data_IF_645427956374
#
_entry.id   IF_645427956374
#
_cell.length_a   1.000
_cell.length_b   1.000
_cell.length_c   1.000
_cell.angle_alpha   90.00
_cell.angle_beta   90.00
_cell.angle_gamma   90.00
#
_symmetry.space_group_name_H-M   'P 1'
#
loop_
_entity.id
_entity.type
_entity.pdbx_description
1 polymer ?
#
# COMPACT_ATOMS: atom_id res chain seq x y z
N UNK A 1 6.13 -18.21 2.71
CA UNK A 1 5.91 -17.26 4.01
C UNK A 1 4.40 -17.36 4.35
N UNK A 2 4.22 -17.23 5.77
CA UNK A 2 2.63 -17.32 6.22
C UNK A 2 1.81 -16.25 5.87
N UNK A 3 0.62 -15.98 5.74
CA UNK A 3 0.05 -15.51 5.64
C UNK A 3 -0.15 -14.25 6.74
N UNK A 4 -0.08 -12.85 6.59
CA UNK A 4 0.20 -11.85 7.66
C UNK A 4 -1.80 -11.86 7.93
N UNK A 5 -1.88 -12.27 9.71
CA UNK A 5 -2.99 -12.65 10.26
C UNK A 5 -3.98 -11.31 10.39
N UNK A 6 -3.10 -10.03 10.25
CA UNK A 6 -3.52 -8.94 10.55
C UNK A 6 -3.69 -8.30 9.16
N UNK A 7 -3.97 -8.61 8.05
CA UNK A 7 -4.00 -8.06 6.57
C UNK A 7 -5.57 -8.94 6.35
N UNK A 8 -6.70 -8.34 6.17
CA UNK A 8 -8.15 -9.05 5.39
C UNK A 8 -9.10 -8.40 4.40
N UNK A 9 -9.27 -8.72 3.61
CA UNK A 9 -10.22 -8.15 2.57
C UNK A 9 -11.02 -6.95 2.99
N UNK A 10 -11.21 -5.69 2.68
CA UNK A 10 -11.89 -4.89 3.10
C UNK A 10 -10.79 -3.12 3.60
N UNK A 11 -9.63 -4.09 4.13
CA UNK A 11 -8.69 -3.00 4.69
C UNK A 11 -8.03 -2.24 4.01
N UNK A 12 -7.95 -0.97 4.32
CA UNK A 12 -6.52 -0.62 3.63
C UNK A 12 -5.02 -0.82 3.94
N UNK A 13 -4.39 -0.42 2.98
CA UNK A 13 -2.69 -0.95 3.07
C UNK A 13 -2.31 -0.36 2.51
N UNK A 14 -0.94 0.19 3.07
CA UNK A 14 0.23 0.64 1.82
C UNK A 14 1.23 -0.82 2.39
N UNK A 15 1.93 -0.57 0.96
CA UNK A 15 3.03 -2.36 0.50
C UNK A 15 4.10 -1.71 -0.05
N UNK A 16 5.13 -1.68 1.12
CA UNK A 16 6.38 -1.02 1.01
C UNK A 16 7.30 -2.68 -0.16
N UNK A 17 7.19 -2.07 -1.38
CA UNK A 17 8.15 -2.90 -2.09
C UNK A 17 9.68 -3.15 -1.78
N UNK A 18 10.05 -4.56 -2.24
CA UNK A 18 11.97 -4.95 -2.06
C UNK A 18 12.26 -3.67 -3.10
N UNK A 19 13.24 -3.03 -3.66
CA UNK A 19 13.74 -2.48 -4.82
C UNK A 19 13.53 -3.01 -5.97
N UNK A 20 13.44 -1.97 -7.26
CA UNK A 20 13.52 -2.51 -8.62
C UNK A 20 12.40 -3.74 -8.54
N UNK A 21 11.37 -3.98 -8.21
CA UNK A 21 10.56 -5.13 -8.38
C UNK A 21 9.00 -4.50 -9.10
N UNK A 22 9.28 -3.48 -9.34
CA UNK A 22 7.57 -2.54 -9.61
C UNK A 22 8.44 -0.96 -10.15
N UNK A 23 7.88 -0.21 -10.56
CA UNK A 23 8.35 1.50 -10.89
C UNK A 23 7.91 2.23 -9.70
N UNK A 24 7.39 2.03 -8.93
CA UNK A 24 6.98 2.58 -7.73
C UNK A 24 7.90 1.68 -6.81
N UNK A 25 8.26 2.10 -5.29
CA UNK A 25 8.92 0.78 -4.59
C UNK A 25 7.16 0.88 -3.37
N UNK A 26 6.05 1.66 -3.39
CA UNK A 26 5.43 1.81 -2.28
C UNK A 26 3.76 1.78 -3.31
N UNK A 27 3.02 0.80 -2.68
CA UNK A 27 1.11 1.15 -3.56
C UNK A 27 0.68 0.88 -1.94
N UNK A 28 -0.64 2.13 -1.78
CA UNK A 28 -1.57 2.07 -1.20
C UNK A 28 -3.04 2.17 -1.74
N UNK A 29 -3.33 0.44 -1.11
CA UNK A 29 -4.80 0.64 -1.61
C UNK A 29 -5.50 -0.28 -0.68
N UNK A 30 -7.36 -0.51 -1.58
CA UNK A 30 -7.64 -1.31 -1.17
C UNK A 30 -7.70 -2.77 -1.43
N UNK A 31 -7.39 -3.63 -0.24
CA UNK A 31 -7.00 -5.24 0.17
C UNK A 31 -8.74 -5.70 -0.82
N UNK A 32 -8.72 -6.05 -1.90
CA UNK A 32 -10.11 -7.18 -2.20
C UNK A 32 -9.72 -8.26 -1.79
N UNK A 33 -8.83 -9.48 -2.41
CA UNK A 33 -8.75 -10.53 -2.08
C UNK A 33 -7.47 -10.55 -1.54
N UNK A 34 -6.74 -11.84 -0.63
CA UNK A 34 -5.20 -12.38 -0.71
C UNK A 34 -5.72 -13.94 -0.11
N UNK A 35 -4.70 -14.38 -0.54
CA UNK A 35 -3.79 -15.86 -0.54
C UNK A 35 -2.94 -16.07 -0.29
N UNK A 36 -2.27 -17.28 -0.39
CA UNK A 36 -1.02 -17.83 -0.23
C UNK A 36 0.33 -16.73 -1.35
N UNK A 37 -0.26 -16.56 -2.65
CA UNK A 37 0.93 -15.69 -3.10
C UNK A 37 0.54 -14.89 -2.60
N UNK A 38 -0.25 -13.79 -2.97
CA UNK A 38 -0.08 -12.37 -3.03
C UNK A 38 -1.58 -11.71 -2.75
N UNK A 39 -1.41 -10.53 -2.26
CA UNK A 39 -2.83 -9.85 -2.51
C UNK A 39 -3.05 -9.37 -3.24
N UNK A 40 -4.45 -8.77 -3.83
CA UNK A 40 -4.98 -8.17 -4.97
C UNK A 40 -5.67 -6.98 -4.25
N UNK A 41 -5.24 -5.75 -4.47
CA UNK A 41 -6.09 -4.17 -4.01
C UNK A 41 -5.96 -3.77 -5.07
N UNK A 42 -7.13 -3.26 -4.95
CA UNK A 42 -7.69 -1.77 -5.90
C UNK A 42 -6.68 -0.35 -5.17
N UNK A 43 -6.20 0.21 -5.78
CA UNK A 43 -4.89 1.47 -5.90
C UNK A 43 -5.81 2.60 -5.29
N UNK A 44 -5.30 3.06 -4.43
CA UNK A 44 -5.80 4.44 -3.73
C UNK A 44 -5.38 5.28 -4.52
N UNK A 45 -6.04 6.18 -5.65
CA UNK A 45 -5.24 8.02 -5.98
C UNK A 45 -6.08 8.29 -4.98
N UNK A 46 -5.85 9.50 -4.55
CA UNK A 46 -6.38 11.04 -3.52
C UNK A 46 -6.40 11.67 -5.01
N UNK A 47 -7.62 12.39 -4.74
CA UNK A 47 -8.07 13.16 -5.56
C UNK A 47 -8.50 14.71 -5.00
N UNK A 48 -7.28 15.31 -5.43
CA UNK A 48 -6.89 16.41 -4.39
C UNK A 48 -8.12 17.56 -5.13
N UNK A 49 -8.68 17.23 -5.80
CA UNK A 49 -10.07 18.34 -6.42
C UNK A 49 -11.39 17.83 -5.49
N UNK A 50 -11.09 16.65 -5.66
CA UNK A 50 -12.73 15.99 -4.81
C UNK A 50 -12.37 15.81 -3.20
N UNK A 51 -11.74 16.13 -2.57
CA UNK A 51 -11.06 15.72 -1.56
C UNK A 51 -11.78 14.18 -0.88
N UNK A 52 -11.65 13.74 -2.00
CA UNK A 52 -11.94 12.02 -2.02
C UNK A 52 -10.68 10.79 -2.58
N UNK A 53 -10.82 9.59 -2.82
CA UNK A 53 -10.58 8.73 -3.49
C UNK A 53 -11.31 8.50 -5.01
N UNK A 54 -10.48 8.35 -6.24
CA UNK A 54 -11.06 8.78 -7.33
C UNK A 54 -11.70 7.03 -7.10
N UNK A 55 -12.96 7.44 -7.74
CA UNK A 55 -13.89 6.16 -8.08
C UNK A 55 -13.42 5.06 -9.39
N UNK A 56 -12.05 4.93 -9.91
CA UNK A 56 -11.76 4.36 -10.92
C UNK A 56 -10.77 4.04 -11.18
N UNK A 57 -9.81 3.25 -10.01
CA UNK A 57 -8.33 2.95 -10.02
C UNK A 57 -8.11 1.38 -10.23
N UNK A 58 -7.18 1.50 -10.52
CA UNK A 58 -6.72 0.39 -11.44
C UNK A 58 -6.72 -0.90 -9.94
N UNK A 59 -6.65 -2.02 -10.62
CA UNK A 59 -6.67 -3.38 -9.33
C UNK A 59 -4.58 -3.97 -9.84
N UNK A 60 -4.14 -3.54 -8.86
CA UNK A 60 -2.74 -4.21 -8.89
C UNK A 60 -2.62 -5.93 -7.83
N UNK A 61 -1.66 -6.58 -8.49
CA UNK A 61 -1.45 -7.97 -7.35
C UNK A 61 -0.16 -7.56 -7.38
N UNK A 62 0.21 -7.83 -5.96
CA UNK A 62 1.24 -7.54 -5.31
C UNK A 62 1.94 -9.30 -4.79
N UNK A 63 2.69 -9.93 -5.21
CA UNK A 63 3.24 -11.27 -4.25
C UNK A 63 3.80 -10.75 -3.33
N UNK A 64 3.36 -11.69 -2.20
CA UNK A 64 4.04 -11.91 -1.05
C UNK A 64 5.78 -11.51 -1.45
N UNK A 65 6.42 -12.20 -2.29
CA UNK A 65 7.81 -12.42 -2.06
C UNK A 65 8.37 -11.02 -2.72
N UNK A 66 7.86 -9.89 -3.17
CA UNK A 66 8.22 -8.62 -3.48
C UNK A 66 7.77 -7.75 -2.05
N UNK A 67 7.08 -8.11 -1.16
CA UNK A 67 6.64 -7.41 0.10
C UNK A 67 8.29 -7.02 0.73
N UNK A 68 8.22 -5.99 0.87
CA UNK A 68 9.52 -5.83 2.07
C UNK A 68 8.74 -5.42 3.27
N UNK A 69 7.76 -4.39 3.44
CA UNK A 69 6.62 -3.94 4.47
C UNK A 69 5.56 -3.72 4.30
N UNK A 70 4.92 -3.47 5.39
CA UNK A 70 3.72 -3.01 4.95
C UNK A 70 3.19 -2.24 6.00
N UNK A 71 1.81 -1.29 6.05
CA UNK A 71 1.63 -0.50 7.02
C UNK A 71 -0.39 -0.96 6.80
N UNK A 72 -0.59 -1.49 7.97
CA UNK A 72 -1.83 -1.28 7.64
C UNK A 72 -3.27 -1.03 8.44
N UNK A 73 -4.27 -0.62 7.98
CA UNK A 73 -5.31 0.16 8.40
C UNK A 73 -5.86 -0.42 9.45
N UNK A 74 -5.72 -0.73 10.78
CA UNK A 74 -6.25 -1.81 12.00
C UNK A 74 -8.25 -0.71 12.01
N UNK A 75 -8.92 -2.10 12.59
CA UNK A 75 -9.98 -0.95 12.77
C UNK A 75 -10.01 -0.30 13.82
N UNK A 76 -9.21 0.10 14.37
CA UNK A 76 -8.99 1.15 15.70
C UNK A 76 -9.07 2.54 14.64
N UNK A 77 -8.62 2.87 13.67
CA UNK A 77 -8.16 3.94 13.05
C UNK A 77 -9.24 4.25 12.11
N UNK A 78 -9.52 6.25 12.13
CA UNK A 78 -10.71 6.11 10.85
C UNK A 78 -10.08 6.31 9.60
N UNK A 79 -10.48 5.33 8.69
CA UNK A 79 -9.75 4.82 7.72
C UNK A 79 -9.30 5.70 6.59
N UNK A 80 -10.74 7.32 6.79
CA UNK A 80 -10.14 8.61 5.81
C UNK A 80 -8.79 8.86 6.34
N UNK A 81 -8.27 8.91 7.91
CA UNK A 81 -7.18 9.74 8.28
C UNK A 81 -6.12 8.94 7.66
N UNK A 82 -6.40 7.75 7.81
CA UNK A 82 -5.33 6.64 7.46
C UNK A 82 -4.82 6.83 6.10
N UNK A 83 -5.75 7.17 4.85
CA UNK A 83 -5.55 7.38 3.48
C UNK A 83 -4.79 8.58 3.26
N UNK A 84 -5.43 9.67 3.72
CA UNK A 84 -5.22 10.90 3.40
C UNK A 84 -3.68 11.40 4.10
N UNK A 85 -3.51 10.85 5.19
CA UNK A 85 -2.45 11.21 6.13
C UNK A 85 -1.58 10.82 6.22
N UNK A 86 -1.48 9.18 7.22
CA UNK A 86 -0.87 8.67 7.38
C UNK A 86 -0.20 7.62 6.11
N UNK A 87 -0.86 6.98 5.78
CA UNK A 87 -0.28 6.25 4.35
C UNK A 87 0.55 6.84 3.40
N UNK A 88 0.07 8.46 2.83
CA UNK A 88 1.08 8.97 1.86
C UNK A 88 2.38 9.16 2.72
N UNK A 89 2.49 9.59 4.12
CA UNK A 89 3.59 10.10 4.38
C UNK A 89 4.45 8.87 4.75
N UNK A 90 3.99 7.88 4.86
CA UNK A 90 4.68 6.44 5.28
C UNK A 90 5.06 5.90 3.65
N UNK A 91 4.25 6.13 2.35
CA UNK A 91 5.22 6.09 1.42
C UNK A 91 6.23 7.03 1.00
N UNK A 92 6.27 8.34 1.43
CA UNK A 92 6.82 9.44 1.11
C UNK A 92 8.60 8.52 2.07
N UNK A 93 8.27 8.55 3.02
CA UNK A 93 9.57 7.80 3.91
C UNK A 93 10.17 6.72 3.23
N UNK A 94 9.03 5.29 2.72
CA UNK A 94 10.12 4.29 2.02
C UNK A 94 10.60 4.78 0.60
N UNK A 95 10.08 5.99 0.17
CA UNK A 95 10.89 6.53 -1.37
C UNK A 95 11.70 7.09 -1.26
N UNK A 96 11.85 8.01 0.08
CA UNK A 96 13.22 8.25 0.45
C UNK A 96 14.36 7.64 0.49
N UNK A 97 13.67 7.10 1.80
CA UNK A 97 15.04 5.67 2.29
C UNK A 97 15.53 4.98 0.94
N UNK A 98 14.75 4.30 0.33
CA UNK A 98 15.75 3.82 -1.34
C UNK A 98 16.29 4.50 -2.14
N UNK A 99 16.06 6.14 -2.72
CA UNK A 99 16.76 7.06 -3.06
C UNK A 99 17.94 6.77 -2.40
N UNK A 100 17.95 7.37 -1.11
CA UNK A 100 19.33 7.43 -0.68
C UNK A 100 19.97 6.15 -0.87
N UNK A 101 19.33 5.14 -0.52
CA UNK A 101 19.98 3.57 -0.63
C UNK A 101 20.51 3.46 -2.36
N UNK A 102 19.77 4.28 -3.48
CA UNK A 102 21.21 4.24 -4.50
C UNK A 102 21.96 4.97 -5.13
N UNK A 103 21.98 6.25 -4.14
CA UNK A 103 22.50 7.64 -4.31
C UNK A 103 24.02 6.81 -3.63
N UNK A 104 24.39 5.81 -2.81
CA UNK A 104 25.56 5.09 -2.47
C UNK A 104 25.79 4.13 -3.00
#
# INVERSE_FOLDING_TARGET
MAKPTVLKPGYFVAVGLIPETAPECCYIGLVQVLDEFGVRMTQVEWDDQLDGVKQFSEDIFVPWVNVNSMLVCTHEEPTRRFIRDRAPAWKAQIEAMYKRAREK
#
